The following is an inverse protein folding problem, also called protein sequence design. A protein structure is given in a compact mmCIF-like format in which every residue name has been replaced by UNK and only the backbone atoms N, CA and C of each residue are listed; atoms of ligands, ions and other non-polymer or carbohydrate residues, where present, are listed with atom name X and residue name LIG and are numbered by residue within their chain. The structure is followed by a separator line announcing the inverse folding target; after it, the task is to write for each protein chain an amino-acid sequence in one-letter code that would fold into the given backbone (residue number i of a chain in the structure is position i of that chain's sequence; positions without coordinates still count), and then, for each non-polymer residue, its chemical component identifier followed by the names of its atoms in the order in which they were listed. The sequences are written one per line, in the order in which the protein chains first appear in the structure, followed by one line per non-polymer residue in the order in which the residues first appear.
data_IF_079278689026
#
_entry.id   IF_079278689026
#
_cell.length_a   1.000
_cell.length_b   1.000
_cell.length_c   1.000
_cell.angle_alpha   90.00
_cell.angle_beta   90.00
_cell.angle_gamma   90.00
#
_symmetry.space_group_name_H-M   'P 1'
#
loop_
_entity.id
_entity.type
_entity.pdbx_description
1 polymer ?
#
# COMPACT_ATOMS: atom_id res chain seq x y z
N UNK A 1 -61.65 -0.23 50.31
CA UNK A 1 -59.85 0.30 49.93
C UNK A 1 -59.31 0.09 48.63
N UNK A 2 -59.46 1.22 47.81
CA UNK A 2 -59.03 0.74 46.11
C UNK A 2 -57.39 0.83 46.50
N UNK A 3 -56.77 -0.13 45.83
CA UNK A 3 -55.21 -0.57 45.55
C UNK A 3 -54.85 0.69 44.13
N UNK A 4 -54.14 1.57 44.23
CA UNK A 4 -53.52 2.18 43.43
C UNK A 4 -51.94 1.23 42.82
N UNK A 5 -52.32 0.55 41.49
CA UNK A 5 -50.98 -0.38 40.58
C UNK A 5 -50.52 1.21 40.22
N UNK A 6 -49.43 1.54 40.84
CA UNK A 6 -48.04 1.74 40.76
C UNK A 6 -47.50 1.32 39.58
N UNK A 7 -47.58 1.45 38.23
CA UNK A 7 -46.64 1.19 37.00
C UNK A 7 -45.54 1.70 37.18
N UNK A 8 -44.57 0.98 37.93
CA UNK A 8 -43.20 1.36 37.59
C UNK A 8 -42.42 0.79 36.77
N UNK A 9 -41.93 1.66 35.82
CA UNK A 9 -41.44 1.05 34.98
C UNK A 9 -39.84 0.34 35.29
N UNK A 10 -39.67 -0.62 34.69
CA UNK A 10 -38.68 -1.06 34.73
C UNK A 10 -37.60 -0.24 33.96
N UNK A 11 -36.41 -0.02 35.54
CA UNK A 11 -35.31 0.80 34.61
C UNK A 11 -34.10 -0.08 34.59
N UNK A 12 -33.73 -0.98 33.28
CA UNK A 12 -32.80 -2.07 33.41
C UNK A 12 -31.57 -1.59 33.56
N UNK A 13 -30.67 -2.17 34.30
CA UNK A 13 -29.46 -2.02 35.10
C UNK A 13 -28.54 -2.24 33.74
N UNK A 14 -27.25 -2.10 34.14
CA UNK A 14 -26.06 -2.74 33.12
C UNK A 14 -26.80 -4.71 33.63
N UNK A 15 -26.42 -4.40 34.89
CA UNK A 15 -26.41 -6.34 34.81
C UNK A 15 -27.68 -6.78 34.39
N UNK A 16 -28.80 -6.18 34.28
CA UNK A 16 -30.23 -6.80 33.46
C UNK A 16 -29.94 -7.09 31.99
N UNK A 17 -29.24 -5.69 31.66
CA UNK A 17 -28.48 -5.78 29.93
C UNK A 17 -27.81 -7.27 30.04
N UNK A 18 -26.61 -7.22 30.22
CA UNK A 18 -25.81 -8.76 30.33
C UNK A 18 -26.40 -9.73 30.64
N UNK A 19 -27.70 -10.06 31.99
CA UNK A 19 -28.51 -11.08 32.01
C UNK A 19 -29.85 -11.54 30.64
N UNK A 20 -30.04 -10.38 30.14
CA UNK A 20 -30.73 -10.47 28.99
C UNK A 20 -29.66 -11.04 27.67
N UNK A 21 -28.80 -10.41 27.83
CA UNK A 21 -27.96 -10.86 26.27
C UNK A 21 -27.24 -12.26 26.17
N UNK A 22 -26.94 -12.83 27.96
CA UNK A 22 -26.57 -14.32 27.84
C UNK A 22 -27.38 -15.11 27.69
N UNK A 23 -29.30 -15.03 28.43
CA UNK A 23 -30.28 -15.58 28.15
C UNK A 23 -30.72 -16.16 26.81
N UNK A 24 -30.28 -15.04 25.65
CA UNK A 24 -30.80 -14.80 24.31
C UNK A 24 -29.59 -15.04 23.30
N UNK A 25 -28.63 -15.89 23.79
CA UNK A 25 -27.31 -16.53 23.45
C UNK A 25 -27.15 -16.67 22.36
N UNK A 26 -28.32 -17.20 21.23
CA UNK A 26 -28.60 -17.71 20.06
C UNK A 26 -28.88 -16.43 19.20
N UNK A 27 -29.39 -15.49 19.48
CA UNK A 27 -29.49 -14.25 18.92
C UNK A 27 -28.75 -13.56 19.17
N UNK A 28 -27.48 -13.61 20.12
CA UNK A 28 -25.91 -12.97 20.01
C UNK A 28 -25.39 -13.19 19.34
N UNK A 29 -25.42 -14.77 18.81
CA UNK A 29 -24.64 -15.71 17.79
C UNK A 29 -24.81 -15.23 16.50
N UNK A 30 -25.92 -14.93 16.27
CA UNK A 30 -26.75 -14.61 14.90
C UNK A 30 -26.49 -13.18 14.61
N UNK A 31 -26.41 -12.12 15.38
CA UNK A 31 -26.13 -10.59 15.14
C UNK A 31 -24.95 -10.64 15.07
N UNK A 32 -24.35 -11.62 15.59
CA UNK A 32 -22.66 -11.56 15.55
C UNK A 32 -21.93 -12.11 14.36
N UNK A 33 -22.37 -13.48 13.64
CA UNK A 33 -22.06 -13.83 12.36
C UNK A 33 -22.99 -13.00 11.59
N UNK A 34 -23.74 -12.15 11.43
CA UNK A 34 -24.37 -11.52 10.34
C UNK A 34 -23.05 -9.88 10.18
N UNK A 35 -22.82 -9.43 11.38
CA UNK A 35 -21.98 -8.55 11.55
C UNK A 35 -20.59 -8.90 11.29
N UNK A 36 -20.00 -10.32 11.50
CA UNK A 36 -18.61 -10.41 11.07
C UNK A 36 -18.82 -10.88 9.66
N UNK A 37 -19.87 -11.57 9.10
CA UNK A 37 -19.92 -11.94 7.32
C UNK A 37 -20.03 -10.59 6.71
N UNK A 38 -20.30 -9.45 7.29
CA UNK A 38 -20.76 -8.20 6.46
C UNK A 38 -18.93 -7.54 6.37
N UNK A 39 -18.87 -7.34 7.99
CA UNK A 39 -17.05 -7.36 8.04
C UNK A 39 -16.12 -7.85 6.93
N UNK A 40 -16.02 -9.60 7.48
CA UNK A 40 -15.43 -10.36 6.20
C UNK A 40 -15.42 -9.74 4.63
N UNK A 41 -16.98 -9.94 4.05
CA UNK A 41 -17.21 -9.34 2.84
C UNK A 41 -16.48 -7.77 2.57
N UNK A 42 -16.42 -6.91 3.49
CA UNK A 42 -15.89 -6.07 3.19
C UNK A 42 -14.46 -5.66 3.16
N UNK A 43 -13.79 -6.07 4.24
CA UNK A 43 -12.37 -6.31 3.82
C UNK A 43 -11.67 -7.50 2.72
N UNK A 44 -12.77 -8.40 2.14
CA UNK A 44 -12.16 -8.70 1.03
C UNK A 44 -12.29 -8.20 -0.42
N UNK A 45 -12.61 -6.82 -0.22
CA UNK A 45 -12.96 -6.02 -1.31
C UNK A 45 -12.17 -4.93 -1.17
N UNK A 46 -11.32 -5.00 -0.26
CA UNK A 46 -9.94 -4.28 -0.32
C UNK A 46 -9.02 -4.63 -0.74
N UNK A 47 -8.21 -3.77 -2.19
CA UNK A 47 -7.24 -4.02 -2.63
C UNK A 47 -5.99 -3.82 -1.60
N UNK A 48 -5.03 -5.13 -1.80
CA UNK A 48 -3.59 -5.13 -0.98
C UNK A 48 -3.10 -4.12 -2.10
N UNK A 49 -2.46 -3.15 -1.75
CA UNK A 49 -1.16 -2.53 -2.29
C UNK A 49 -0.12 -2.81 -1.49
N UNK A 50 0.91 -3.30 -2.41
CA UNK A 50 2.43 -3.63 -2.11
C UNK A 50 3.42 -2.33 -2.47
N UNK A 51 4.32 -1.95 -1.61
CA UNK A 51 4.92 -0.93 -1.61
C UNK A 51 6.82 -1.28 -2.12
N UNK A 52 7.06 -1.31 -2.77
CA UNK A 52 8.20 -1.86 -3.14
C UNK A 52 9.30 -0.48 -3.55
N UNK A 53 10.17 -0.38 -2.94
CA UNK A 53 11.43 0.70 -2.96
C UNK A 53 12.92 -0.07 -3.69
N UNK A 54 13.58 0.59 -4.47
CA UNK A 54 14.25 0.77 -4.76
C UNK A 54 15.05 1.90 -5.00
N UNK A 55 16.63 1.67 -4.71
CA UNK A 55 17.64 2.87 -4.57
C UNK A 55 18.70 2.63 -5.74
N UNK A 56 18.86 3.48 -6.69
CA UNK A 56 20.07 3.17 -7.35
C UNK A 56 21.15 4.79 -7.37
N UNK A 57 22.47 4.28 -7.40
CA UNK A 57 23.50 5.61 -7.31
C UNK A 57 23.84 5.35 -8.83
N UNK A 58 24.11 6.78 -9.31
CA UNK A 58 24.65 7.25 -10.72
C UNK A 58 25.65 7.98 -10.07
N UNK A 59 26.19 7.14 -10.73
CA UNK A 59 28.30 7.83 -10.62
C UNK A 59 28.73 8.85 -12.02
N UNK A 60 29.53 9.52 -12.21
CA UNK A 60 29.85 9.76 -13.67
C UNK A 60 31.69 9.41 -13.32
N UNK A 61 31.30 8.05 -14.31
CA UNK A 61 32.92 7.52 -14.48
C UNK A 61 33.49 8.34 -16.16
N UNK A 62 34.74 8.29 -16.20
CA UNK A 62 35.44 8.70 -17.28
C UNK A 62 35.03 8.53 -18.86
N UNK A 63 33.84 7.82 -18.63
CA UNK A 63 33.59 7.27 -20.45
C UNK A 63 32.62 8.25 -20.72
N UNK A 64 32.09 9.37 -20.29
CA UNK A 64 30.92 10.40 -20.56
C UNK A 64 32.15 11.36 -20.97
N UNK A 65 33.45 11.49 -21.06
CA UNK A 65 33.96 12.78 -21.61
C UNK A 65 34.63 12.26 -22.75
N UNK A 66 34.16 12.76 -24.24
CA UNK A 66 35.22 12.57 -25.12
C UNK A 66 36.20 13.27 -24.90
N UNK A 67 37.69 12.23 -24.78
CA UNK A 67 38.96 12.87 -24.76
C UNK A 67 39.40 12.03 -26.23
N UNK A 68 39.99 13.22 -27.01
CA UNK A 68 40.01 13.30 -28.35
C UNK A 68 41.86 13.03 -28.19
N UNK A 69 42.51 12.00 -28.83
CA UNK A 69 43.97 11.28 -28.61
C UNK A 69 44.70 12.20 -29.39
N UNK A 70 44.42 13.05 -30.90
CA UNK A 70 44.93 13.16 -31.91
C UNK A 70 44.38 15.01 -31.76
N UNK A 71 45.25 15.79 -32.19
CA UNK A 71 44.85 17.29 -32.14
C UNK A 71 44.66 17.99 -31.29
N UNK A 72 45.70 18.55 -31.09
CA UNK A 72 45.99 19.95 -29.78
C UNK A 72 44.72 21.00 -30.51
N UNK A 73 43.99 21.43 -29.30
CA UNK A 73 42.93 22.41 -29.05
C UNK A 73 42.21 22.49 -30.57
N UNK A 74 41.04 21.54 -29.68
CA UNK A 74 39.15 22.42 -30.06
C UNK A 74 38.52 21.60 -28.93
N UNK A 75 37.80 22.32 -28.31
CA UNK A 75 36.65 22.38 -27.21
C UNK A 75 36.77 20.94 -26.59
N UNK A 76 37.40 20.59 -25.35
CA UNK A 76 36.63 19.60 -24.69
C UNK A 76 35.93 19.17 -24.64
N UNK A 77 34.62 19.04 -24.53
CA UNK A 77 33.24 18.75 -24.65
C UNK A 77 33.20 18.77 -22.98
N UNK A 78 32.78 19.92 -22.69
CA UNK A 78 32.35 20.07 -21.19
C UNK A 78 31.53 18.59 -20.80
N UNK A 79 32.36 18.11 -19.46
CA UNK A 79 31.91 16.79 -18.94
C UNK A 79 30.37 16.97 -18.42
N UNK A 80 29.19 16.34 -18.58
CA UNK A 80 28.09 16.82 -18.35
C UNK A 80 28.38 16.50 -16.84
N UNK A 81 27.72 17.44 -15.58
CA UNK A 81 27.43 17.64 -14.72
C UNK A 81 27.32 16.29 -13.97
N UNK A 82 28.04 16.32 -12.93
CA UNK A 82 27.27 14.87 -12.23
C UNK A 82 25.85 15.16 -11.89
N UNK A 83 25.29 16.20 -11.34
CA UNK A 83 24.18 16.35 -10.65
C UNK A 83 23.27 16.39 -12.42
N UNK A 84 23.54 16.43 -13.78
CA UNK A 84 23.04 16.37 -15.09
C UNK A 84 22.89 15.08 -15.11
N UNK A 85 24.02 13.96 -15.08
CA UNK A 85 23.77 12.46 -15.45
C UNK A 85 23.23 12.26 -14.67
N UNK A 86 23.48 12.38 -12.81
CA UNK A 86 21.89 11.81 -11.81
C UNK A 86 20.43 12.15 -12.45
N UNK A 87 20.05 13.64 -13.33
CA UNK A 87 18.90 13.71 -13.70
C UNK A 87 18.77 13.24 -14.67
N UNK A 88 19.31 13.12 -15.77
CA UNK A 88 19.02 11.80 -16.99
C UNK A 88 18.77 10.67 -16.63
N UNK A 89 19.37 9.83 -15.91
CA UNK A 89 19.60 9.11 -15.30
C UNK A 89 18.16 8.38 -14.78
N UNK A 90 17.61 9.38 -13.51
CA UNK A 90 16.84 9.62 -12.82
C UNK A 90 15.28 9.84 -13.84
N UNK A 91 15.59 10.27 -15.00
CA UNK A 91 14.38 10.57 -15.99
C UNK A 91 14.41 9.47 -16.29
N UNK A 92 15.13 8.91 -17.74
CA UNK A 92 14.98 7.47 -17.45
C UNK A 92 14.50 6.16 -17.06
N UNK A 93 15.01 5.99 -15.55
CA UNK A 93 14.51 5.10 -14.79
C UNK A 93 13.05 5.44 -14.27
N UNK A 94 12.54 6.53 -14.49
CA UNK A 94 11.00 6.72 -14.07
C UNK A 94 10.36 7.08 -15.78
N UNK A 95 10.64 6.63 -16.57
CA UNK A 95 9.71 6.56 -17.81
C UNK A 95 9.15 5.38 -17.66
N UNK A 96 7.97 5.23 -17.86
CA UNK A 96 6.52 4.49 -18.01
C UNK A 96 7.09 2.94 -19.23
N UNK A 97 8.23 3.38 -20.08
CA UNK A 97 8.70 2.41 -21.49
C UNK A 97 9.73 1.29 -20.46
N UNK A 98 10.59 2.13 -19.43
CA UNK A 98 11.39 1.08 -19.01
C UNK A 98 10.79 0.60 -18.07
N UNK A 99 9.75 1.04 -17.12
CA UNK A 99 8.93 0.02 -16.51
C UNK A 99 8.48 -1.10 -16.98
N UNK A 100 7.72 -0.66 -18.29
CA UNK A 100 6.86 -1.66 -19.24
C UNK A 100 7.09 -2.86 -19.50
N UNK A 101 9.05 -2.57 -20.20
CA UNK A 101 10.10 -3.55 -20.62
C UNK A 101 10.44 -4.11 -19.54
N UNK A 102 10.87 -3.84 -18.49
CA UNK A 102 11.12 -4.59 -17.28
C UNK A 102 10.00 -5.61 -16.83
N UNK A 103 8.78 -5.06 -17.18
CA UNK A 103 7.38 -5.93 -16.49
C UNK A 103 7.60 -6.94 -17.45
N UNK A 104 7.80 -6.87 -18.46
CA UNK A 104 7.47 -8.09 -19.70
C UNK A 104 8.32 -8.79 -19.60
N UNK A 105 9.86 -8.31 -19.40
CA UNK A 105 11.25 -9.16 -19.13
C UNK A 105 11.38 -9.80 -17.85
N UNK A 106 10.88 -9.57 -16.50
CA UNK A 106 11.18 -10.25 -15.48
C UNK A 106 9.81 -11.04 -14.92
N UNK A 107 8.74 -10.42 -15.91
CA UNK A 107 7.33 -11.18 -15.71
C UNK A 107 6.66 -11.00 -13.83
N UNK A 108 5.81 -11.42 -14.31
CA UNK A 108 4.78 -10.84 -12.71
C UNK A 108 5.35 -11.47 -11.57
N UNK A 109 4.98 -12.85 -11.91
CA UNK A 109 6.28 -13.74 -10.48
C UNK A 109 7.40 -13.46 -10.39
N UNK A 110 8.06 -12.71 -11.11
CA UNK A 110 9.49 -11.79 -10.20
C UNK A 110 9.18 -10.46 -9.93
N UNK A 111 8.55 -9.42 -10.06
CA UNK A 111 7.82 -8.69 -9.58
C UNK A 111 6.83 -8.64 -8.36
N UNK A 112 5.98 -9.19 -8.50
CA UNK A 112 4.63 -9.59 -7.23
C UNK A 112 5.04 -11.07 -6.00
N UNK A 113 6.00 -11.57 -6.55
CA UNK A 113 6.62 -12.47 -5.95
C UNK A 113 5.69 -13.73 -6.25
N UNK A 114 6.14 -15.02 -5.13
CA UNK A 114 5.61 -16.60 -5.67
C UNK A 114 4.16 -16.58 -5.31
N UNK A 115 3.59 -15.63 -4.50
CA UNK A 115 2.52 -15.44 -3.74
C UNK A 115 1.20 -14.20 -4.37
N UNK A 116 1.57 -13.94 -5.39
CA UNK A 116 0.51 -13.09 -5.82
C UNK A 116 -0.57 -13.56 -7.11
#
# INVERSE_FOLDING_TARGET
MRSAYVTARPRYGVGDIVGLLFREWLLLIVIFLVVFALGTAAVLTLKKSYTAGAKVFAGVGQEYVYQPRIGATAERGQAPSIGEVAQSEAAILNSSEVKRRTVQALGPVAILGPDA
#
